data_IF_426405462816
#
_entry.id   IF_426405462816
#
_cell.length_a   1.000
_cell.length_b   1.000
_cell.length_c   1.000
_cell.angle_alpha   90.00
_cell.angle_beta   90.00
_cell.angle_gamma   90.00
#
_symmetry.space_group_name_H-M   'P 1'
#
loop_
_entity.id
_entity.type
_entity.pdbx_description
1 polymer ?
#
# COMPACT_ATOMS: atom_id res chain seq x y z
N UNK A 1 -45.87 0.61 -14.06
CA UNK A 1 -45.21 -0.01 -12.87
C UNK A 1 -44.36 -1.37 -13.10
N UNK A 2 -42.99 -1.29 -13.25
CA UNK A 2 -42.50 -2.31 -12.86
C UNK A 2 -41.01 -1.42 -12.61
N UNK A 3 -40.35 -1.01 -11.19
CA UNK A 3 -38.70 -1.04 -10.95
C UNK A 3 -37.98 -1.88 -11.12
N UNK A 4 -36.92 -2.43 -12.06
CA UNK A 4 -35.97 -3.33 -12.51
C UNK A 4 -35.21 -3.10 -10.89
N UNK A 5 -35.40 -4.05 -9.86
CA UNK A 5 -34.28 -4.20 -8.62
C UNK A 5 -33.30 -4.48 -9.66
N UNK A 6 -32.27 -4.08 -9.57
CA UNK A 6 -30.69 -4.03 -9.21
C UNK A 6 -30.37 -5.46 -8.38
N UNK A 7 -30.67 -6.55 -8.84
CA UNK A 7 -29.94 -7.64 -7.73
C UNK A 7 -28.16 -7.23 -8.52
N UNK A 8 -27.62 -6.69 -7.46
CA UNK A 8 -26.69 -6.87 -6.58
C UNK A 8 -26.44 -8.42 -6.32
N UNK A 9 -25.22 -8.80 -7.47
CA UNK A 9 -25.30 -10.70 -7.33
C UNK A 9 -24.32 -10.57 -5.45
N UNK A 10 -25.08 -11.57 -4.53
CA UNK A 10 -24.48 -11.39 -3.39
C UNK A 10 -23.10 -11.89 -3.24
N UNK A 11 -22.34 -10.63 -2.67
CA UNK A 11 -20.94 -10.84 -2.52
C UNK A 11 -20.82 -11.75 -1.64
N UNK A 12 -20.74 -13.22 -1.88
CA UNK A 12 -20.81 -14.04 -1.04
C UNK A 12 -18.99 -13.60 -0.23
N UNK A 13 -19.16 -13.62 1.49
CA UNK A 13 -17.76 -13.27 2.01
C UNK A 13 -17.84 -14.75 2.30
N UNK A 14 -17.02 -15.45 1.99
CA UNK A 14 -16.24 -16.79 2.49
C UNK A 14 -16.44 -16.69 4.22
N UNK A 15 -16.62 -17.33 4.55
CA UNK A 15 -16.45 -17.42 6.26
C UNK A 15 -14.71 -17.50 6.49
N UNK A 16 -14.35 -17.62 6.03
CA UNK A 16 -12.79 -17.38 6.04
C UNK A 16 -12.45 -15.98 6.15
N UNK A 17 -13.03 -15.14 5.15
CA UNK A 17 -12.88 -13.54 5.46
C UNK A 17 -13.14 -12.93 6.32
N UNK A 18 -14.68 -13.24 7.22
CA UNK A 18 -15.11 -12.99 8.48
C UNK A 18 -13.99 -13.35 10.07
N UNK A 19 -13.78 -14.31 9.41
CA UNK A 19 -12.98 -15.03 10.95
C UNK A 19 -11.01 -14.43 10.21
N UNK A 20 -10.27 -14.54 9.63
CA UNK A 20 -9.23 -13.54 8.86
C UNK A 20 -9.77 -11.76 9.69
N UNK A 21 -10.83 -11.62 9.09
CA UNK A 21 -10.63 -10.16 9.30
C UNK A 21 -10.73 -9.89 11.03
N UNK A 22 -11.53 -10.57 11.79
CA UNK A 22 -11.34 -10.31 13.12
C UNK A 22 -10.07 -10.67 13.89
N UNK A 23 -9.53 -11.76 13.19
CA UNK A 23 -8.06 -11.95 13.77
C UNK A 23 -7.32 -11.41 13.10
N UNK A 24 -7.07 -10.41 12.25
CA UNK A 24 -6.52 -9.34 11.89
C UNK A 24 -6.45 -8.26 12.45
N UNK A 25 -7.47 -7.73 13.15
CA UNK A 25 -8.27 -6.83 14.28
C UNK A 25 -7.04 -7.05 15.28
N UNK A 26 -7.03 -8.33 15.94
CA UNK A 26 -7.20 -8.46 16.90
C UNK A 26 -5.14 -8.58 16.95
N UNK A 27 -4.75 -8.75 15.91
CA UNK A 27 -3.19 -8.95 15.80
C UNK A 27 -2.64 -7.17 15.27
N UNK A 28 -3.19 -6.59 14.98
CA UNK A 28 -3.40 -4.99 14.58
C UNK A 28 -3.23 -4.46 16.48
N UNK A 29 -4.35 -4.43 16.66
CA UNK A 29 -4.00 -4.12 18.58
C UNK A 29 -2.99 -4.74 19.18
N UNK A 30 -2.93 -5.68 18.93
CA UNK A 30 -1.47 -5.98 19.58
C UNK A 30 -0.11 -5.25 19.08
N UNK A 31 -0.11 -5.61 18.16
CA UNK A 31 0.85 -4.64 17.29
C UNK A 31 1.14 -3.35 17.56
N UNK A 32 -0.26 -2.61 17.28
CA UNK A 32 0.00 -1.09 18.37
C UNK A 32 0.44 -1.44 19.37
N UNK A 33 -0.03 -2.39 20.49
CA UNK A 33 0.15 -2.42 21.61
C UNK A 33 1.78 -2.34 21.97
N UNK A 34 2.50 -3.45 21.17
CA UNK A 34 3.82 -3.59 21.34
C UNK A 34 4.45 -2.43 20.87
N UNK A 35 4.46 -1.72 19.78
CA UNK A 35 4.58 -0.29 19.56
C UNK A 35 5.43 0.66 20.20
N UNK A 36 3.81 0.93 21.36
CA UNK A 36 3.70 1.68 21.99
C UNK A 36 4.38 1.64 23.22
N UNK A 37 4.90 -0.09 23.70
CA UNK A 37 5.94 -0.32 24.75
C UNK A 37 7.41 -0.13 24.61
N UNK A 38 7.74 -0.25 22.83
CA UNK A 38 8.76 0.21 22.18
C UNK A 38 9.31 1.26 22.59
N UNK A 39 8.01 2.25 22.48
CA UNK A 39 8.32 3.91 22.30
C UNK A 39 8.36 4.32 23.84
N UNK A 40 7.89 3.68 24.73
CA UNK A 40 7.88 3.85 26.42
C UNK A 40 8.91 3.57 26.79
N UNK A 41 9.67 2.65 26.21
CA UNK A 41 11.40 1.98 26.51
C UNK A 41 12.06 2.90 26.04
N UNK A 42 12.10 3.28 24.67
CA UNK A 42 12.89 4.32 24.16
C UNK A 42 13.15 5.60 24.76
N UNK A 43 11.59 5.86 24.99
CA UNK A 43 11.95 7.31 25.77
C UNK A 43 12.67 7.13 27.41
N UNK A 44 12.22 5.94 28.07
CA UNK A 44 12.39 6.00 29.57
C UNK A 44 14.70 5.86 29.04
N UNK A 45 14.79 4.79 28.10
CA UNK A 45 16.45 5.09 28.01
C UNK A 45 16.92 6.71 27.79
N UNK A 46 16.17 7.17 26.90
CA UNK A 46 16.69 8.86 26.42
C UNK A 46 16.69 9.57 27.46
N UNK A 47 15.74 9.39 28.91
CA UNK A 47 15.58 10.07 30.15
C UNK A 47 16.93 10.03 30.68
N UNK A 48 17.15 8.55 30.94
CA UNK A 48 18.51 7.81 31.39
C UNK A 48 19.87 8.55 30.68
N UNK A 49 19.63 8.74 29.36
CA UNK A 49 21.15 8.82 28.94
C UNK A 49 21.18 10.20 28.90
N UNK A 50 20.12 11.25 29.27
CA UNK A 50 20.17 12.78 29.28
C UNK A 50 20.93 13.36 30.54
N UNK A 51 20.90 11.95 32.09
CA UNK A 51 21.57 11.82 33.07
C UNK A 51 23.16 12.12 33.03
N UNK A 52 23.58 10.68 32.42
CA UNK A 52 24.99 10.88 31.96
C UNK A 52 25.57 12.22 31.23
N UNK A 53 24.65 12.80 30.24
CA UNK A 53 25.54 13.81 29.47
C UNK A 53 25.24 14.69 30.29
N UNK A 54 24.05 15.22 31.44
CA UNK A 54 24.33 16.36 32.32
C UNK A 54 25.57 16.13 33.63
N UNK A 55 26.30 15.34 33.77
CA UNK A 55 27.12 14.51 34.43
C UNK A 55 28.72 15.54 33.59
N UNK A 56 28.73 14.74 32.73
CA UNK A 56 29.85 15.22 31.80
C UNK A 56 29.88 16.66 31.51
N UNK A 57 28.72 17.46 31.14
CA UNK A 57 28.63 18.94 30.79
C UNK A 57 28.96 19.72 32.13
N UNK A 58 28.67 19.07 33.09
CA UNK A 58 28.86 19.76 34.82
C UNK A 58 30.69 19.45 34.64
N UNK A 59 30.91 18.38 34.57
CA UNK A 59 32.88 18.28 34.93
C UNK A 59 33.01 19.01 33.96
N UNK A 60 32.82 19.54 32.98
CA UNK A 60 33.52 19.81 31.53
C UNK A 60 33.27 21.41 31.91
N UNK A 61 32.07 21.82 32.99
CA UNK A 61 32.40 23.58 33.62
C UNK A 61 33.68 23.68 34.42
N UNK A 62 33.41 22.92 35.52
CA UNK A 62 34.24 22.39 36.29
C UNK A 62 35.53 22.55 36.08
N UNK A 63 35.94 21.96 35.38
CA UNK A 63 37.30 21.95 34.28
C UNK A 63 37.98 23.22 33.85
N UNK A 64 36.92 24.20 32.85
CA UNK A 64 36.60 25.16 32.36
C UNK A 64 37.18 26.15 33.56
N UNK A 65 36.30 26.02 34.92
CA UNK A 65 36.41 27.34 35.82
C UNK A 65 37.95 26.87 36.53
N UNK A 66 38.77 25.49 36.11
CA UNK A 66 39.96 25.15 36.63
C UNK A 66 40.77 26.19 36.01
N UNK A 67 40.93 25.86 34.68
CA UNK A 67 41.13 26.61 33.88
C UNK A 67 41.48 28.03 34.14
N UNK A 68 40.46 28.58 34.30
CA UNK A 68 40.29 29.58 34.33
C UNK A 68 41.12 30.18 35.29
N UNK A 69 41.03 29.54 36.90
CA UNK A 69 41.79 30.10 38.17
C UNK A 69 42.69 30.13 37.83
N UNK A 70 43.70 29.14 37.39
CA UNK A 70 44.96 28.71 37.04
C UNK A 70 45.64 29.95 36.01
N UNK A 71 44.76 30.08 35.18
CA UNK A 71 45.12 31.04 34.37
C UNK A 71 45.64 32.53 35.09
N UNK A 72 44.27 32.85 35.62
CA UNK A 72 44.32 33.89 36.65
C UNK A 72 45.29 34.24 37.06
N UNK A 73 46.23 33.08 38.44
CA UNK A 73 46.96 32.85 39.23
C UNK A 73 48.44 32.98 38.63
N UNK A 74 48.41 32.47 37.44
CA UNK A 74 49.71 32.30 36.19
C UNK A 74 50.13 33.88 36.06
N UNK A 75 48.98 34.54 35.37
CA UNK A 75 49.25 35.90 35.14
C UNK A 75 49.77 36.83 35.96
N UNK A 76 48.95 36.43 37.50
CA UNK A 76 49.32 37.44 38.91
C UNK A 76 50.98 37.23 39.12
N UNK A 77 51.47 35.99 39.41
CA UNK A 77 52.45 35.58 39.44
C UNK A 77 53.49 36.16 38.17
N UNK A 78 53.62 36.52 37.03
CA UNK A 78 53.91 36.79 36.09
C UNK A 78 54.34 38.68 36.01
N UNK A 79 53.15 39.38 36.64
CA UNK A 79 52.77 40.39 36.50
C UNK A 79 53.26 41.19 38.50
N UNK A 80 53.22 40.18 39.07
CA UNK A 80 53.58 40.73 40.59
C UNK A 80 53.26 41.89 41.09
N UNK A 81 51.73 41.61 40.98
CA UNK A 81 50.63 42.60 41.69
C UNK A 81 50.61 41.89 43.19
N UNK A 82 51.02 43.21 43.96
CA UNK A 82 51.27 42.68 45.34
C UNK A 82 50.38 42.30 46.70
N UNK A 83 48.69 41.52 45.81
CA UNK A 83 48.03 41.15 46.80
C UNK A 83 47.68 40.09 45.63
N UNK A 84 47.07 38.54 45.91
CA UNK A 84 46.23 37.49 45.23
C UNK A 84 44.89 37.77 44.66
N UNK A 85 44.72 37.69 43.61
CA UNK A 85 43.72 38.07 43.33
C UNK A 85 42.57 37.12 43.64
N UNK A 86 41.36 37.55 43.93
CA UNK A 86 40.57 37.70 45.01
C UNK A 86 39.48 36.33 43.89
N UNK A 87 40.18 34.59 44.06
CA UNK A 87 39.00 33.69 43.30
C UNK A 87 37.80 33.78 44.24
N UNK A 88 37.01 34.41 44.09
CA UNK A 88 35.59 34.25 44.47
C UNK A 88 34.89 33.32 44.43
N UNK A 89 34.13 32.71 45.48
CA UNK A 89 33.52 31.66 45.30
C UNK A 89 32.20 32.37 44.77
N UNK A 90 31.41 31.23 44.10
CA UNK A 90 29.84 31.74 43.67
C UNK A 90 28.95 30.76 43.10
N UNK A 91 29.59 29.78 43.42
CA UNK A 91 28.96 28.66 42.64
C UNK A 91 30.25 27.05 42.68
N UNK A 92 31.34 27.37 42.50
CA UNK A 92 32.23 26.31 42.70
C UNK A 92 31.54 25.05 43.59
N UNK A 93 31.41 25.37 44.93
CA UNK A 93 31.14 24.36 45.61
C UNK A 93 29.60 23.90 45.13
N UNK A 94 28.77 24.87 44.92
CA UNK A 94 27.67 24.02 44.37
C UNK A 94 27.78 23.63 43.20
N UNK A 95 28.87 23.76 42.37
CA UNK A 95 28.97 23.12 40.96
C UNK A 95 29.11 21.74 41.60
N UNK A 96 30.56 21.60 42.65
CA UNK A 96 31.00 20.18 42.80
C UNK A 96 29.84 19.48 43.71
N UNK A 97 28.97 20.13 44.58
CA UNK A 97 27.74 19.28 45.30
C UNK A 97 26.78 18.80 43.87
N UNK A 98 26.34 19.85 43.15
CA UNK A 98 25.72 19.30 41.56
C UNK A 98 26.08 18.13 41.22
N UNK A 99 27.50 18.30 40.68
CA UNK A 99 28.52 17.38 40.17
C UNK A 99 28.32 15.64 40.76
N UNK A 100 28.52 15.79 41.64
CA UNK A 100 28.56 14.79 42.88
C UNK A 100 26.75 14.15 42.78
N UNK A 101 25.83 14.59 43.06
CA UNK A 101 24.76 14.18 42.37
C UNK A 101 24.26 13.50 41.26
N UNK A 102 24.55 14.28 40.29
CA UNK A 102 24.70 14.41 38.80
C UNK A 102 25.54 13.11 38.66
N UNK A 103 26.62 13.03 38.88
CA UNK A 103 27.78 11.51 39.01
C UNK A 103 27.25 10.05 39.46
N UNK A 104 26.35 10.38 41.00
CA UNK A 104 25.55 9.56 41.54
C UNK A 104 24.30 9.01 40.91
N UNK A 105 23.68 9.77 40.55
CA UNK A 105 22.49 9.48 39.53
C UNK A 105 22.84 9.18 38.23
N UNK A 106 24.21 9.65 37.44
CA UNK A 106 24.92 8.34 36.65
C UNK A 106 24.97 7.39 36.67
N UNK A 107 26.00 6.99 37.59
CA UNK A 107 26.01 5.69 38.42
C UNK A 107 25.19 4.86 38.41
N UNK A 108 23.70 5.19 39.25
CA UNK A 108 22.60 4.34 38.96
C UNK A 108 22.17 4.24 37.82
N UNK A 109 22.05 5.03 36.94
CA UNK A 109 21.45 4.80 35.40
C UNK A 109 22.59 3.93 35.02
N UNK A 110 23.60 3.66 34.99
CA UNK A 110 23.96 2.63 34.22
C UNK A 110 23.65 0.78 34.03
N UNK A 111 23.16 0.23 35.35
CA UNK A 111 22.20 -0.88 35.11
C UNK A 111 20.85 -0.52 34.35
N UNK A 112 20.22 0.42 35.05
CA UNK A 112 18.79 1.00 34.85
C UNK A 112 18.95 1.09 32.90
N UNK A 113 20.05 1.56 32.25
CA UNK A 113 20.11 1.19 30.69
C UNK A 113 20.53 0.06 30.30
N UNK A 114 20.54 -0.88 31.24
CA UNK A 114 21.52 -2.44 30.55
C UNK A 114 19.89 -2.87 30.81
N UNK A 115 19.07 -2.59 31.47
CA UNK A 115 17.84 -3.63 31.34
C UNK A 115 16.70 -2.94 30.91
N UNK A 116 17.19 -1.19 30.45
CA UNK A 116 16.10 -1.00 29.36
C UNK A 116 15.97 -1.22 28.11
N UNK A 117 17.57 -1.43 27.57
CA UNK A 117 18.29 -1.97 26.24
C UNK A 117 17.27 -3.30 25.99
N UNK A 118 17.52 -4.07 26.93
CA UNK A 118 17.69 -5.52 27.09
C UNK A 118 15.84 -5.79 27.25
N UNK A 119 15.15 -4.70 27.18
CA UNK A 119 13.36 -4.99 27.29
C UNK A 119 13.18 -4.22 26.03
N UNK A 120 13.95 -3.18 25.73
CA UNK A 120 13.42 -2.76 24.00
C UNK A 120 14.20 -3.76 22.94
N UNK A 121 15.10 -4.43 23.21
CA UNK A 121 15.69 -5.77 22.52
C UNK A 121 14.54 -7.08 21.91
N UNK A 122 14.01 -7.33 23.18
CA UNK A 122 12.84 -8.12 23.79
C UNK A 122 11.82 -7.57 22.79
N UNK A 123 11.23 -5.94 22.98
CA UNK A 123 9.76 -5.47 22.45
C UNK A 123 10.13 -5.50 21.25
N UNK A 124 11.20 -5.32 20.47
CA UNK A 124 11.64 -5.20 19.41
C UNK A 124 11.35 -6.92 18.41
N UNK A 125 11.83 -7.64 19.51
CA UNK A 125 11.42 -9.25 18.79
C UNK A 125 9.96 -9.26 18.97
N UNK A 126 9.03 -9.07 19.81
CA UNK A 126 7.90 -8.97 20.22
C UNK A 126 7.21 -8.53 18.74
N UNK A 127 7.48 -7.19 18.51
CA UNK A 127 7.01 -6.59 17.48
C UNK A 127 6.88 -7.62 16.16
N UNK A 128 8.16 -8.09 15.99
CA UNK A 128 8.76 -8.68 14.36
C UNK A 128 7.88 -9.90 14.50
N UNK A 129 7.65 -10.60 15.46
CA UNK A 129 6.63 -11.74 15.78
C UNK A 129 5.66 -11.30 15.05
N UNK A 130 4.80 -10.03 15.92
CA UNK A 130 3.52 -9.76 15.44
C UNK A 130 3.25 -9.28 14.37
N UNK A 131 4.20 -8.64 13.72
CA UNK A 131 4.18 -8.12 12.47
C UNK A 131 4.24 -9.78 11.18
N UNK A 132 4.77 -10.42 11.89
CA UNK A 132 5.13 -12.17 10.73
C UNK A 132 3.81 -12.36 10.38
N UNK A 133 3.04 -12.47 11.91
CA UNK A 133 1.97 -13.62 12.37
C UNK A 133 0.60 -12.28 11.42
N UNK A 134 0.95 -10.96 11.25
CA UNK A 134 -0.01 -10.39 10.53
C UNK A 134 0.24 -10.89 8.70
N UNK A 135 1.69 -10.52 8.11
CA UNK A 135 1.59 -11.30 7.14
C UNK A 135 1.09 -12.39 6.50
N UNK A 136 1.28 -13.44 7.60
CA UNK A 136 1.12 -14.83 7.25
C UNK A 136 -0.51 -15.15 7.32
N UNK A 137 -1.33 -14.29 7.71
CA UNK A 137 -2.87 -13.66 7.86
C UNK A 137 -2.93 -13.25 6.25
N UNK A 138 -2.39 -12.51 5.70
CA UNK A 138 -2.99 -11.06 4.58
C UNK A 138 -2.62 -12.03 3.43
N UNK A 139 -1.60 -12.68 3.14
CA UNK A 139 -0.98 -13.01 1.78
C UNK A 139 -1.91 -14.18 1.52
N UNK A 140 -2.26 -15.05 2.53
CA UNK A 140 -3.30 -16.53 1.82
C UNK A 140 -4.66 -15.98 1.33
N UNK A 141 -5.00 -14.80 2.18
CA UNK A 141 -6.49 -14.18 1.70
C UNK A 141 -6.30 -13.35 0.41
N UNK A 142 -4.99 -13.01 0.63
CA UNK A 142 -4.71 -11.84 -1.01
C UNK A 142 -4.63 -12.91 -2.39
N UNK A 143 -4.07 -14.31 -2.28
CA UNK A 143 -4.15 -14.90 -3.18
C UNK A 143 -4.90 -16.01 -3.59
N UNK A 144 -6.12 -16.29 -2.73
CA UNK A 144 -7.13 -16.90 -2.37
C UNK A 144 -8.25 -16.33 -3.33
N UNK A 145 -8.29 -14.21 -3.43
CA UNK A 145 -8.90 -13.32 -3.83
C UNK A 145 -8.42 -13.33 -5.32
N UNK A 146 -7.34 -13.41 -5.29
CA UNK A 146 -6.48 -13.14 -6.91
C UNK A 146 -7.02 -14.35 -7.81
N UNK A 147 -7.19 -15.66 -7.10
CA UNK A 147 -7.44 -16.84 -7.72
C UNK A 147 -8.70 -16.78 -8.04
N UNK A 148 -9.54 -16.16 -7.49
CA UNK A 148 -11.02 -16.02 -7.48
C UNK A 148 -11.39 -15.40 -8.22
N UNK A 149 -10.60 -13.80 -8.78
CA UNK A 149 -10.58 -12.86 -9.69
C UNK A 149 -10.20 -13.08 -10.94
N UNK A 150 -9.04 -14.45 -11.01
CA UNK A 150 -8.39 -15.09 -12.59
C UNK A 150 -9.50 -15.86 -12.65
N UNK A 151 -10.40 -16.67 -11.66
CA UNK A 151 -11.15 -17.75 -12.58
C UNK A 151 -12.76 -16.92 -13.16
N UNK A 152 -12.82 -15.52 -12.54
CA UNK A 152 -13.86 -14.94 -12.94
C UNK A 152 -13.91 -14.60 -14.36
N UNK A 153 -12.58 -13.98 -14.27
CA UNK A 153 -12.10 -13.59 -15.46
C UNK A 153 -12.02 -14.23 -16.48
N UNK A 154 -11.61 -15.76 -16.36
CA UNK A 154 -11.59 -16.93 -16.94
C UNK A 154 -12.85 -16.87 -17.66
N UNK A 155 -13.93 -17.02 -16.58
CA UNK A 155 -15.53 -17.92 -17.01
C UNK A 155 -16.07 -16.46 -17.97
N UNK A 156 -15.80 -15.40 -18.10
CA UNK A 156 -15.84 -14.12 -18.73
C UNK A 156 -15.42 -14.32 -20.25
N UNK A 157 -14.09 -14.49 -19.77
CA UNK A 157 -13.80 -14.64 -21.61
C UNK A 157 -13.83 -16.08 -21.94
N UNK A 158 -14.44 -17.12 -21.21
CA UNK A 158 -14.90 -18.18 -22.08
C UNK A 158 -16.18 -18.01 -22.95
N UNK A 159 -17.30 -16.69 -22.07
CA UNK A 159 -18.28 -16.46 -22.79
C UNK A 159 -17.84 -15.68 -24.01
N UNK A 160 -16.96 -14.42 -23.69
CA UNK A 160 -16.96 -13.27 -25.07
C UNK A 160 -16.18 -14.01 -25.74
N UNK A 161 -15.40 -15.11 -25.76
CA UNK A 161 -14.54 -15.82 -27.33
C UNK A 161 -15.82 -15.87 -28.21
N UNK A 162 -17.14 -16.88 -27.61
CA UNK A 162 -17.75 -17.33 -28.68
C UNK A 162 -18.41 -15.99 -29.14
N UNK A 163 -18.66 -15.14 -28.64
CA UNK A 163 -19.56 -13.70 -29.21
C UNK A 163 -18.44 -13.14 -30.21
N UNK A 164 -17.35 -12.97 -30.12
CA UNK A 164 -16.24 -12.54 -30.99
C UNK A 164 -15.96 -13.62 -32.29
N UNK A 165 -16.08 -14.66 -32.07
CA UNK A 165 -15.93 -15.70 -33.16
C UNK A 165 -17.05 -16.09 -34.14
N UNK A 166 -18.17 -15.69 -33.69
CA UNK A 166 -19.65 -15.38 -34.23
C UNK A 166 -19.71 -14.38 -34.79
N UNK A 167 -18.93 -12.93 -34.27
CA UNK A 167 -19.31 -11.73 -35.19
C UNK A 167 -18.34 -11.91 -35.88
N UNK A 168 -17.01 -12.50 -36.24
CA UNK A 168 -16.19 -13.02 -37.16
C UNK A 168 -16.74 -13.53 -38.56
N UNK A 169 -17.20 -14.46 -37.94
CA UNK A 169 -17.79 -15.49 -38.67
C UNK A 169 -19.26 -14.78 -39.67
N UNK A 170 -19.81 -13.79 -38.68
CA UNK A 170 -21.10 -13.31 -39.78
C UNK A 170 -20.10 -11.83 -40.54
N UNK A 171 -18.96 -11.59 -40.31
CA UNK A 171 -18.46 -10.47 -41.41
C UNK A 171 -17.75 -11.27 -42.36
N UNK A 172 -17.30 -12.14 -42.38
CA UNK A 172 -16.57 -13.14 -43.52
C UNK A 172 -17.86 -13.94 -44.27
N UNK A 173 -18.56 -14.57 -43.44
CA UNK A 173 -19.93 -14.97 -44.78
C UNK A 173 -20.61 -13.68 -45.30
N UNK A 174 -20.79 -12.41 -44.43
CA UNK A 174 -21.15 -10.89 -45.77
C UNK A 174 -20.49 -10.57 -46.64
N UNK A 175 -19.36 -10.38 -46.36
CA UNK A 175 -18.41 -10.22 -47.36
C UNK A 175 -18.16 -10.97 -48.05
N UNK A 176 -18.28 -12.93 -48.54
CA UNK A 176 -18.45 -13.27 -49.06
C UNK A 176 -19.86 -13.35 -50.00
N UNK A 177 -20.86 -13.24 -49.57
CA UNK A 177 -22.06 -13.30 -50.12
C UNK A 177 -22.20 -11.99 -50.65
N UNK A 178 -21.71 -10.56 -50.47
CA UNK A 178 -21.03 -9.44 -51.48
C UNK A 178 -20.44 -9.75 -52.58
N UNK A 179 -19.45 -10.72 -52.77
CA UNK A 179 -18.96 -11.21 -53.94
C UNK A 179 -19.74 -12.38 -54.64
N UNK A 180 -20.62 -12.95 -54.74
CA UNK A 180 -21.33 -13.82 -54.87
C UNK A 180 -22.75 -13.26 -55.45
N UNK A 181 -23.17 -11.68 -55.32
CA UNK A 181 -24.44 -11.25 -55.83
C UNK A 181 -24.20 -10.21 -56.22
N UNK A 182 -24.28 -9.96 -57.49
CA UNK A 182 -24.25 -8.44 -58.10
C UNK A 182 -25.38 -7.49 -58.44
N UNK A 183 -25.34 -5.94 -59.05
CA UNK A 183 -26.41 -5.32 -58.44
C UNK A 183 -26.66 -4.86 -57.07
N UNK A 184 -28.20 -4.58 -57.24
CA UNK A 184 -28.88 -3.84 -56.21
C UNK A 184 -28.80 -5.08 -54.87
N UNK A 185 -28.49 -6.04 -55.18
CA UNK A 185 -28.72 -7.31 -54.15
C UNK A 185 -27.00 -7.12 -53.42
N UNK A 186 -26.40 -7.00 -53.66
CA UNK A 186 -25.07 -6.48 -53.32
C UNK A 186 -25.07 -5.69 -52.22
N UNK A 187 -25.85 -4.35 -52.29
CA UNK A 187 -25.69 -3.46 -50.88
C UNK A 187 -25.63 -4.30 -49.73
N UNK A 188 -26.31 -4.91 -49.35
CA UNK A 188 -26.89 -5.11 -48.15
C UNK A 188 -25.72 -5.74 -47.42
N UNK A 189 -25.42 -6.67 -47.98
CA UNK A 189 -24.12 -7.59 -47.79
C UNK A 189 -23.33 -6.86 -47.26
N UNK A 190 -23.20 -5.58 -48.15
CA UNK A 190 -21.88 -4.55 -48.09
C UNK A 190 -21.82 -3.87 -46.36
N UNK A 191 -23.40 -3.38 -46.26
CA UNK A 191 -23.31 -2.99 -45.34
C UNK A 191 -23.52 -3.85 -44.24
N UNK A 192 -23.95 -5.08 -43.97
CA UNK A 192 -23.28 -5.85 -42.97
C UNK A 192 -22.22 -5.97 -42.67
N UNK A 193 -21.41 -6.26 -43.62
CA UNK A 193 -20.16 -6.51 -43.81
C UNK A 193 -19.40 -5.38 -42.74
N UNK A 194 -19.38 -4.28 -43.05
CA UNK A 194 -19.34 -2.93 -42.72
C UNK A 194 -19.79 -2.70 -41.51
N UNK A 195 -20.69 -3.03 -40.85
CA UNK A 195 -21.24 -2.60 -39.53
C UNK A 195 -20.96 -3.80 -38.81
N UNK A 196 -20.70 -5.11 -39.22
CA UNK A 196 -20.04 -5.71 -38.23
C UNK A 196 -18.12 -5.50 -38.21
N UNK A 197 -17.80 -5.13 -38.97
CA UNK A 197 -16.49 -4.54 -38.94
C UNK A 197 -16.32 -3.26 -37.77
N UNK A 198 -17.26 -2.71 -37.92
CA UNK A 198 -17.55 -1.12 -36.54
C UNK A 198 -17.25 -1.61 -35.29
N UNK A 199 -18.36 -2.86 -35.26
CA UNK A 199 -18.74 -3.13 -33.72
C UNK A 199 -17.80 -3.96 -33.35
N UNK A 200 -16.67 -4.68 -34.30
CA UNK A 200 -15.79 -5.48 -34.10
C UNK A 200 -14.52 -4.46 -33.74
N UNK A 201 -14.91 -3.60 -34.03
CA UNK A 201 -13.27 -2.02 -33.81
C UNK A 201 -14.07 -1.39 -32.67
N UNK A 202 -15.27 -1.15 -32.28
CA UNK A 202 -15.71 -0.37 -31.19
C UNK A 202 -15.68 -1.87 -29.99
N UNK A 203 -15.63 -2.67 -29.85
CA UNK A 203 -15.24 -4.05 -29.13
C UNK A 203 -13.83 -4.39 -28.50
N UNK A 204 -12.66 -3.46 -29.61
CA UNK A 204 -11.38 -4.04 -30.11
C UNK A 204 -11.12 -5.71 -30.25
N UNK A 205 -12.23 -6.37 -31.15
CA UNK A 205 -12.24 -7.87 -31.39
C UNK A 205 -11.28 -7.40 -32.84
N UNK A 206 -10.16 -7.71 -32.65
CA UNK A 206 -9.38 -8.25 -34.20
C UNK A 206 -9.99 -8.51 -35.63
N UNK A 207 -10.05 -8.11 -36.96
CA UNK A 207 -10.45 -8.20 -37.89
C UNK A 207 -9.73 -9.34 -38.44
N UNK A 208 -8.66 -9.80 -37.75
CA UNK A 208 -8.29 -11.10 -37.67
C UNK A 208 -8.53 -12.72 -37.05
N UNK A 209 -9.80 -11.78 -36.01
CA UNK A 209 -9.96 -12.73 -35.18
C UNK A 209 -10.72 -14.33 -36.27
N UNK A 210 -10.14 -15.50 -35.81
CA UNK A 210 -10.58 -17.07 -36.34
C UNK A 210 -12.11 -16.90 -36.30
N UNK A 211 -12.68 -17.01 -37.80
CA UNK A 211 -13.93 -17.25 -37.67
C UNK A 211 -14.54 -18.90 -37.37
N UNK A 212 -15.65 -19.24 -36.69
CA UNK A 212 -15.67 -20.97 -35.98
C UNK A 212 -17.22 -20.98 -37.55
N UNK A 213 -16.92 -21.95 -37.77
CA UNK A 213 -17.94 -22.26 -38.77
C UNK A 213 -19.14 -22.18 -38.04
N UNK A 214 -19.74 -21.12 -38.01
CA UNK A 214 -21.37 -20.62 -37.92
C UNK A 214 -22.28 -21.32 -38.53
N UNK A 215 -23.32 -21.81 -38.72
CA UNK A 215 -23.95 -22.49 -40.01
C UNK A 215 -24.87 -21.10 -40.82
N UNK A 216 -24.44 -21.57 -41.89
CA UNK A 216 -25.02 -20.14 -42.87
C UNK A 216 -26.14 -20.10 -42.67
N UNK A 217 -27.49 -20.94 -42.49
CA UNK A 217 -28.79 -20.98 -42.30
C UNK A 217 -29.14 -19.49 -41.62
N UNK A 218 -28.11 -20.11 -40.25
CA UNK A 218 -27.98 -19.17 -38.92
C UNK A 218 -27.85 -17.18 -39.40
N UNK A 219 -27.18 -17.12 -40.48
CA UNK A 219 -26.27 -15.72 -40.40
C UNK A 219 -27.38 -15.38 -41.87
N UNK A 220 -28.15 -16.37 -42.53
CA UNK A 220 -29.11 -16.02 -43.79
C UNK A 220 -30.48 -15.78 -42.92
N UNK A 221 -30.86 -16.39 -41.79
CA UNK A 221 -32.08 -15.71 -41.13
C UNK A 221 -32.00 -14.54 -40.41
N UNK A 222 -30.34 -14.37 -39.81
CA UNK A 222 -29.96 -12.52 -39.75
C UNK A 222 -30.19 -11.63 -39.96
N UNK A 223 -29.90 -12.34 -41.55
CA UNK A 223 -29.81 -11.09 -42.62
C UNK A 223 -31.09 -11.18 -43.35
N UNK A 224 -31.95 -11.93 -43.38
CA UNK A 224 -33.28 -11.32 -43.76
C UNK A 224 -34.11 -10.85 -42.96
N UNK A 225 -34.03 -10.91 -41.50
CA UNK A 225 -34.82 -10.46 -40.69
C UNK A 225 -34.05 -8.70 -40.67
N UNK A 226 -32.72 -8.45 -40.77
CA UNK A 226 -32.22 -6.80 -41.24
C UNK A 226 -32.83 -6.64 -42.44
N UNK A 227 -33.00 -6.98 -43.30
CA UNK A 227 -33.29 -6.93 -44.67
C UNK A 227 -34.45 -6.58 -44.81
N UNK A 228 -35.60 -7.42 -44.43
CA UNK A 228 -37.15 -7.37 -44.27
C UNK A 228 -37.62 -6.40 -43.29
N UNK A 229 -37.25 -6.03 -42.53
CA UNK A 229 -38.29 -5.23 -41.37
C UNK A 229 -37.39 -3.83 -41.08
N UNK A 230 -37.86 -3.23 -41.57
CA UNK A 230 -37.89 -1.25 -42.10
C UNK A 230 -37.65 -0.89 -40.46
N UNK A 231 -38.07 -1.35 -39.23
CA UNK A 231 -38.56 -1.35 -38.25
C UNK A 231 -37.71 -2.16 -36.79
N UNK A 232 -36.64 -2.79 -37.94
CA UNK A 232 -35.53 -3.55 -36.71
C UNK A 232 -35.13 -2.35 -36.26
N UNK A 233 -34.68 -2.06 -35.13
CA UNK A 233 -33.70 -1.13 -34.21
C UNK A 233 -32.57 -0.86 -34.87
N UNK A 234 -32.21 0.22 -35.50
CA UNK A 234 -30.77 0.38 -35.52
C UNK A 234 -30.19 0.35 -34.89
N UNK A 235 -29.25 -0.62 -34.23
CA UNK A 235 -28.40 -1.35 -33.25
C UNK A 235 -28.22 0.25 -32.32
N UNK A 236 -28.50 -0.01 -30.99
CA UNK A 236 -28.41 1.46 -29.98
C UNK A 236 -27.17 1.76 -30.02
N UNK A 237 -26.66 2.40 -30.69
CA UNK A 237 -25.17 3.30 -30.51
C UNK A 237 -24.96 3.30 -28.91
N UNK A 238 -23.90 2.56 -28.78
CA UNK A 238 -23.49 1.91 -27.30
C UNK A 238 -22.92 3.56 -26.91
N UNK A 239 -23.89 4.37 -26.30
CA UNK A 239 -23.56 5.29 -25.20
C UNK A 239 -22.54 4.80 -24.31
N UNK A 240 -21.57 5.17 -24.07
CA UNK A 240 -20.57 4.93 -23.27
C UNK A 240 -21.02 5.00 -21.77
N UNK A 241 -20.81 4.40 -21.26
CA UNK A 241 -21.42 4.34 -19.64
C UNK A 241 -20.17 3.34 -19.00
#
# INVERSE_FOLDING_TARGET
MTSKKNETAPTHTPPARSVARGELSRRIVALEAAKKKVEERQNSARGLAIRGETAKALAAQLAGLKAQAVAALADHALNGSGRPPKLSGDGREDLIERLAEAEALAEAAGPAIEVVNAEIARAHGDFNRASIAVHDIVVPVLEEELGALDREIQAHLEKLIPLETRLAGLRLWAERKSYLKEGEARGPFLRLMNAAAEVMTAKRVSLRTPANETDETIWQVLADRLFTDADALAVPHAEAA
#
